data_IF_964747537859
#
_entry.id   IF_964747537859
#
_cell.length_a   1.000
_cell.length_b   1.000
_cell.length_c   1.000
_cell.angle_alpha   90.00
_cell.angle_beta   90.00
_cell.angle_gamma   90.00
#
_symmetry.space_group_name_H-M   'P 1'
#
loop_
_entity.id
_entity.type
_entity.pdbx_description
1 polymer ?
#
# COMPACT_ATOMS: atom_id res chain seq x y z
N UNK A 1 37.79 43.36 16.35
CA UNK A 1 35.99 42.80 16.28
C UNK A 1 36.55 41.47 15.90
N UNK A 2 35.78 40.60 17.04
CA UNK A 2 35.28 39.11 17.09
C UNK A 2 34.23 39.27 15.89
N UNK A 3 34.05 38.39 14.78
CA UNK A 3 32.88 37.43 14.20
C UNK A 3 32.65 36.31 15.19
N UNK A 4 31.45 36.76 15.63
CA UNK A 4 31.04 35.19 15.74
C UNK A 4 30.24 34.77 14.95
N UNK A 5 30.55 33.56 14.03
CA UNK A 5 30.10 32.74 13.39
C UNK A 5 28.80 31.80 14.06
N UNK A 6 27.38 32.20 14.05
CA UNK A 6 26.49 31.81 14.47
C UNK A 6 26.42 30.14 13.59
N UNK A 7 25.91 29.24 13.97
CA UNK A 7 26.30 27.83 14.23
C UNK A 7 24.82 27.77 12.81
N UNK A 8 25.81 27.12 11.68
CA UNK A 8 24.67 26.44 10.60
C UNK A 8 23.77 25.27 11.14
N UNK A 9 24.30 24.88 12.28
CA UNK A 9 23.53 23.49 12.55
C UNK A 9 22.10 23.52 13.21
N UNK A 10 21.30 25.14 13.77
CA UNK A 10 20.09 25.56 13.87
C UNK A 10 19.25 25.17 12.94
N UNK A 11 19.66 24.79 12.03
CA UNK A 11 18.58 24.99 10.51
C UNK A 11 18.41 23.71 9.92
N UNK A 12 19.51 22.65 10.15
CA UNK A 12 19.24 21.49 9.69
C UNK A 12 18.42 20.42 10.58
N UNK A 13 18.41 20.52 12.02
CA UNK A 13 17.23 20.01 12.49
C UNK A 13 15.67 20.23 12.28
N UNK A 14 15.18 21.21 12.33
CA UNK A 14 13.98 21.44 11.81
C UNK A 14 14.25 20.86 10.26
N UNK A 15 14.93 20.69 9.10
CA UNK A 15 14.79 20.72 7.66
C UNK A 15 14.56 18.79 7.86
N UNK A 16 15.48 18.42 8.09
CA UNK A 16 15.51 16.57 8.87
C UNK A 16 14.15 15.79 9.48
N UNK A 17 13.34 16.84 10.79
CA UNK A 17 12.04 16.40 11.08
C UNK A 17 10.63 16.88 9.56
N UNK A 18 11.22 17.64 9.00
CA UNK A 18 10.31 18.07 7.71
C UNK A 18 10.38 16.80 7.03
N UNK A 19 11.46 16.03 6.58
CA UNK A 19 12.03 15.20 5.74
C UNK A 19 11.20 13.44 6.06
N UNK A 20 11.03 13.51 7.34
CA UNK A 20 10.84 12.34 7.82
C UNK A 20 9.44 11.91 8.02
N UNK A 21 8.13 12.49 6.66
CA UNK A 21 7.31 12.09 7.15
C UNK A 21 6.97 10.35 5.84
N UNK A 22 7.72 10.04 6.63
CA UNK A 22 7.30 8.67 5.87
C UNK A 22 6.08 8.35 5.76
N UNK A 23 5.11 8.01 4.87
CA UNK A 23 3.48 7.71 5.22
C UNK A 23 3.94 5.79 5.91
N UNK A 24 3.13 5.69 6.73
CA UNK A 24 3.30 4.50 7.29
C UNK A 24 1.88 3.82 6.24
N UNK A 25 2.10 3.06 5.01
CA UNK A 25 1.32 2.09 4.59
C UNK A 25 1.27 0.64 5.03
N UNK A 26 0.30 -0.07 5.64
CA UNK A 26 0.44 -1.39 5.88
C UNK A 26 -0.45 -2.46 4.82
N UNK A 27 1.07 -3.52 4.45
CA UNK A 27 -0.01 -4.33 2.98
C UNK A 27 0.11 -5.86 3.48
N UNK A 28 -0.96 -6.49 3.55
CA UNK A 28 -1.33 -7.66 3.78
C UNK A 28 -1.29 -8.35 2.47
N UNK A 29 -0.65 -9.96 2.46
CA UNK A 29 -0.46 -10.38 1.16
C UNK A 29 -0.94 -11.92 2.05
N UNK A 30 -1.91 -12.54 1.67
CA UNK A 30 -1.84 -13.96 1.76
C UNK A 30 -2.01 -15.40 0.52
N UNK A 31 -0.88 -15.76 0.88
CA UNK A 31 -1.00 -16.80 -0.61
C UNK A 31 -2.27 -18.21 -0.12
N UNK A 32 -2.59 -18.58 -0.89
CA UNK A 32 -3.52 -19.31 -0.68
C UNK A 32 -3.58 -20.93 -1.44
N UNK A 33 -2.24 -20.91 -2.43
CA UNK A 33 -1.93 -21.50 -3.59
C UNK A 33 -0.82 -22.78 -3.03
N UNK A 34 -0.95 -24.21 -3.57
CA UNK A 34 0.00 -24.87 -2.55
C UNK A 34 1.22 -24.93 -4.26
N UNK A 35 1.09 -23.83 -5.19
CA UNK A 35 1.62 -24.32 -5.56
C UNK A 35 3.23 -23.17 -6.54
N UNK A 36 4.21 -23.49 -6.54
CA UNK A 36 5.39 -22.47 -6.48
C UNK A 36 4.63 -21.40 -8.15
N UNK A 37 4.59 -19.76 -8.04
CA UNK A 37 4.39 -19.05 -8.84
C UNK A 37 5.84 -18.02 -8.96
N UNK A 38 6.63 -17.81 -10.29
CA UNK A 38 7.59 -17.03 -10.04
C UNK A 38 7.01 -15.56 -9.95
N UNK A 39 7.75 -14.65 -9.65
CA UNK A 39 7.71 -13.21 -9.56
C UNK A 39 7.62 -12.77 -10.76
N UNK A 40 6.41 -12.06 -11.20
CA UNK A 40 7.24 -11.20 -12.82
C UNK A 40 7.86 -10.25 -12.17
N UNK A 41 8.60 -9.66 -13.65
CA UNK A 41 10.20 -8.94 -13.77
C UNK A 41 9.42 -7.24 -13.32
N UNK A 42 8.22 -7.19 -13.93
CA UNK A 42 7.42 -5.92 -13.97
C UNK A 42 5.90 -5.60 -13.51
N UNK A 43 5.77 -4.50 -12.84
CA UNK A 43 4.35 -4.10 -12.26
C UNK A 43 3.51 -4.45 -13.54
N UNK A 44 3.86 -3.78 -14.56
CA UNK A 44 3.07 -3.89 -15.89
C UNK A 44 2.36 -5.11 -16.33
N UNK A 45 3.28 -6.46 -15.98
CA UNK A 45 2.99 -7.79 -16.50
C UNK A 45 1.89 -8.40 -15.50
N UNK A 46 1.51 -7.66 -14.54
CA UNK A 46 0.05 -7.71 -13.90
C UNK A 46 -0.99 -6.84 -14.53
N UNK A 47 -2.14 -7.51 -15.08
CA UNK A 47 -3.44 -6.80 -15.51
C UNK A 47 -4.27 -6.43 -14.60
N UNK A 48 -4.94 -5.46 -14.60
CA UNK A 48 -6.50 -5.45 -14.29
C UNK A 48 -7.34 -5.60 -14.75
N UNK A 49 -8.35 -6.99 -14.56
CA UNK A 49 -9.37 -7.80 -14.96
C UNK A 49 -10.49 -7.69 -14.54
N UNK A 50 -11.90 -6.76 -14.59
CA UNK A 50 -12.70 -6.69 -14.18
C UNK A 50 -13.67 -8.03 -13.61
N UNK A 51 -13.74 -8.55 -15.19
CA UNK A 51 -14.47 -10.15 -15.11
C UNK A 51 -13.63 -11.01 -15.70
N UNK A 52 -13.33 -11.90 -15.58
CA UNK A 52 -12.63 -12.89 -15.50
C UNK A 52 -13.37 -14.28 -16.50
N UNK A 53 -13.63 -14.43 -17.45
CA UNK A 53 -14.23 -15.33 -18.34
C UNK A 53 -13.00 -16.84 -18.71
N UNK A 54 -11.81 -16.44 -18.60
CA UNK A 54 -11.26 -17.49 -18.34
C UNK A 54 -10.46 -18.14 -17.39
N UNK A 55 -10.08 -19.62 -18.12
CA UNK A 55 -10.24 -20.68 -16.53
C UNK A 55 -8.69 -19.81 -15.99
N UNK A 56 -8.94 -19.81 -14.40
CA UNK A 56 -7.88 -18.92 -14.13
C UNK A 56 -7.65 -19.98 -12.62
N UNK A 57 -6.65 -19.40 -11.60
CA UNK A 57 -6.56 -19.91 -10.27
C UNK A 57 -6.67 -18.34 -9.41
N UNK A 58 -7.07 -19.24 -8.60
CA UNK A 58 -7.08 -17.78 -7.15
C UNK A 58 -5.84 -18.02 -6.48
N UNK A 59 -4.47 -17.31 -6.83
CA UNK A 59 -3.02 -17.39 -5.54
C UNK A 59 -2.95 -17.10 -4.61
N UNK A 60 -3.83 -15.53 -4.40
CA UNK A 60 -3.62 -14.71 -2.83
C UNK A 60 -4.66 -13.57 -2.96
N UNK A 61 -5.11 -13.39 -1.54
CA UNK A 61 -5.45 -12.23 -1.63
C UNK A 61 -4.92 -11.56 -1.33
N UNK A 62 -4.88 -10.13 -1.79
CA UNK A 62 -4.46 -8.35 -1.37
C UNK A 62 -4.89 -7.39 -0.72
N UNK A 63 -4.22 -7.21 0.44
CA UNK A 63 -5.23 -5.76 1.38
C UNK A 63 -4.04 -4.86 0.87
N UNK A 64 -4.38 -3.70 0.75
CA UNK A 64 -4.00 -2.46 0.90
C UNK A 64 -4.63 -1.65 2.10
N UNK A 65 -4.18 -1.04 2.70
CA UNK A 65 -4.88 -0.53 3.57
C UNK A 65 -4.02 1.03 3.16
N UNK A 66 -5.22 2.45 3.29
CA UNK A 66 -4.95 3.46 2.80
C UNK A 66 -5.32 4.74 3.70
N UNK A 67 -5.13 5.69 3.70
CA UNK A 67 -5.90 7.09 4.00
C UNK A 67 -6.96 7.34 2.78
N UNK A 68 -8.13 7.60 3.62
CA UNK A 68 -8.99 8.28 3.00
C UNK A 68 -8.88 9.23 1.71
N UNK A 69 -8.27 9.75 1.24
CA UNK A 69 -7.99 10.37 0.24
C UNK A 69 -6.72 10.45 -0.83
N UNK A 70 -6.44 9.23 -0.59
CA UNK A 70 -5.30 8.74 -1.58
C UNK A 70 -5.98 8.33 -3.00
N UNK A 71 -5.27 8.59 -4.00
CA UNK A 71 -6.00 8.21 -5.55
C UNK A 71 -6.03 6.96 -5.55
N UNK A 72 -7.03 6.20 -6.29
CA UNK A 72 -6.92 4.57 -6.64
C UNK A 72 -5.85 4.30 -7.59
N UNK A 73 -5.31 5.20 -8.57
CA UNK A 73 -4.05 4.93 -9.32
C UNK A 73 -3.25 4.61 -8.52
N UNK A 74 -2.68 5.09 -6.99
CA UNK A 74 -2.01 4.78 -6.31
C UNK A 74 -1.77 3.42 -5.65
N UNK A 75 -3.36 3.41 -5.10
CA UNK A 75 -3.43 1.84 -4.62
C UNK A 75 -3.58 0.92 -5.91
N UNK A 76 -3.85 1.27 -6.85
CA UNK A 76 -3.87 -0.05 -8.24
C UNK A 76 -2.25 -0.12 -8.08
N UNK A 77 -1.60 0.26 -8.19
CA UNK A 77 -0.18 0.22 -8.04
C UNK A 77 0.79 -0.60 -6.96
N UNK A 78 0.36 -0.68 -6.09
CA UNK A 78 0.50 -1.07 -4.86
C UNK A 78 -0.26 -2.57 -4.97
N UNK A 79 -1.44 -2.67 -5.35
CA UNK A 79 -2.17 -3.78 -5.32
C UNK A 79 -1.03 -4.69 -6.79
N UNK A 80 -1.19 -4.07 -7.32
CA UNK A 80 -0.28 -4.81 -8.69
C UNK A 80 1.30 -5.15 -8.57
N UNK A 81 1.79 -4.32 -7.64
CA UNK A 81 3.34 -5.08 -7.20
C UNK A 81 3.12 -6.23 -6.17
N UNK A 82 2.66 -6.21 -5.52
CA UNK A 82 2.35 -7.37 -4.48
C UNK A 82 2.11 -8.41 -5.10
N UNK A 83 0.79 -8.09 -6.27
CA UNK A 83 0.72 -9.28 -6.98
C UNK A 83 2.04 -9.97 -7.96
N UNK A 84 2.40 -8.52 -8.84
CA UNK A 84 3.89 -9.64 -9.29
C UNK A 84 4.62 -10.36 -8.62
N UNK A 85 4.87 -9.89 -6.78
CA UNK A 85 5.60 -10.86 -6.23
C UNK A 85 4.95 -12.09 -6.04
N UNK A 86 3.51 -12.16 -5.72
CA UNK A 86 3.61 -13.24 -5.51
C UNK A 86 3.34 -14.34 -7.24
N UNK A 87 3.53 -13.47 -7.98
CA UNK A 87 3.77 -14.13 -9.46
C UNK A 87 2.89 -14.24 -10.39
N UNK A 88 1.50 -13.57 -9.73
CA UNK A 88 0.42 -13.32 -10.49
C UNK A 88 0.33 -12.87 -11.92
N UNK A 89 -0.79 -13.38 -12.79
CA UNK A 89 -0.69 -12.24 -14.26
C UNK A 89 -1.91 -11.69 -14.14
N UNK A 90 -2.97 -11.37 -13.23
CA UNK A 90 -4.04 -10.59 -12.86
C UNK A 90 -4.46 -10.41 -11.82
N UNK A 91 -4.80 -9.54 -11.57
CA UNK A 91 -5.45 -8.39 -10.60
C UNK A 91 -7.44 -8.41 -10.84
N UNK A 92 -8.13 -8.82 -10.13
CA UNK A 92 -9.76 -8.94 -9.70
C UNK A 92 -10.19 -8.83 -8.64
N UNK A 93 -11.69 -8.37 -8.50
CA UNK A 93 -12.41 -8.80 -7.47
C UNK A 93 -12.33 -7.79 -6.48
N UNK A 94 -11.85 -6.53 -6.93
CA UNK A 94 -11.23 -5.39 -6.33
C UNK A 94 -12.25 -5.03 -5.25
N UNK A 95 -12.63 -4.93 -4.33
CA UNK A 95 -13.69 -4.66 -3.29
C UNK A 95 -12.48 -3.45 -2.46
N UNK A 96 -13.82 -2.93 -2.40
CA UNK A 96 -13.17 -1.18 -1.31
C UNK A 96 -14.23 -1.88 -0.40
N UNK A 97 -13.83 -1.72 1.29
CA UNK A 97 -14.13 -1.50 2.64
C UNK A 97 -13.52 0.02 2.88
N UNK A 98 -14.52 0.98 3.18
CA UNK A 98 -14.41 2.08 3.23
C UNK A 98 -14.95 2.30 4.80
N UNK A 99 -15.26 1.26 5.92
CA UNK A 99 -15.06 0.75 7.32
C UNK A 99 -14.52 1.36 8.37
N UNK A 100 -13.21 1.38 8.40
CA UNK A 100 -12.38 0.73 8.89
C UNK A 100 -11.81 2.39 9.92
N UNK A 101 -12.55 2.42 10.90
CA UNK A 101 -11.48 3.28 12.06
C UNK A 101 -10.65 2.58 12.71
N UNK A 102 -9.39 2.83 12.66
CA UNK A 102 -8.48 2.12 13.55
C UNK A 102 -8.62 2.52 15.14
N UNK A 103 -8.64 1.65 15.96
CA UNK A 103 -8.28 1.61 17.47
C UNK A 103 -7.29 3.31 17.57
N UNK A 104 -7.99 4.17 18.35
CA UNK A 104 -6.90 5.05 18.65
C UNK A 104 -6.06 4.66 19.19
N UNK A 105 -4.54 5.22 18.22
CA UNK A 105 -2.99 5.28 19.54
C UNK A 105 -3.40 6.17 20.00
N UNK A 106 -3.17 5.89 21.78
CA UNK A 106 -3.55 6.79 23.24
C UNK A 106 -2.90 8.21 22.43
N UNK A 107 -1.63 8.33 21.79
CA UNK A 107 -1.03 9.72 21.62
C UNK A 107 -2.24 10.41 20.62
N UNK A 108 -3.18 10.24 19.94
CA UNK A 108 -4.05 10.73 18.82
C UNK A 108 -5.73 10.63 19.59
N UNK A 109 -5.78 10.22 20.66
CA UNK A 109 -7.11 10.77 21.55
C UNK A 109 -6.96 12.28 21.94
N UNK A 110 -6.10 13.00 21.76
CA UNK A 110 -5.74 13.85 22.19
C UNK A 110 -5.69 15.33 21.57
N UNK A 111 -5.25 14.60 19.86
CA UNK A 111 -5.27 15.55 18.58
C UNK A 111 -6.84 15.62 17.52
N UNK A 112 -8.10 14.93 18.33
CA UNK A 112 -8.84 14.96 17.96
C UNK A 112 -9.34 14.41 16.25
N UNK A 113 -8.07 13.98 15.70
CA UNK A 113 -8.25 13.53 13.86
C UNK A 113 -8.64 12.05 14.11
N UNK A 114 -9.29 11.73 14.14
CA UNK A 114 -9.37 10.19 13.81
C UNK A 114 -9.53 9.61 12.58
N UNK A 115 -8.36 9.14 12.09
CA UNK A 115 -8.04 7.96 11.00
C UNK A 115 -8.58 7.53 10.29
N UNK A 116 -9.50 7.68 9.45
CA UNK A 116 -10.77 7.21 8.35
C UNK A 116 -9.87 6.25 7.55
N UNK A 117 -9.89 4.96 7.40
CA UNK A 117 -8.88 4.49 6.34
C UNK A 117 -10.31 3.92 5.73
N UNK A 118 -9.29 4.04 4.41
CA UNK A 118 -10.29 2.89 3.38
C UNK A 118 -9.27 1.71 2.92
N UNK A 119 -9.97 0.19 2.78
CA UNK A 119 -9.02 -0.73 3.20
C UNK A 119 -9.53 -1.35 1.50
N UNK A 120 -8.57 -2.12 0.45
CA UNK A 120 -8.90 -2.58 -0.96
C UNK A 120 -8.38 -3.49 -0.51
N UNK A 121 -9.14 -4.56 -1.27
CA UNK A 121 -8.09 -5.81 -1.30
C UNK A 121 -9.24 -6.31 -2.52
N UNK A 122 -7.87 -7.23 -3.08
CA UNK A 122 -8.12 -7.71 -4.55
C UNK A 122 -7.30 -9.10 -4.51
N UNK A 123 -8.23 -9.97 -5.31
CA UNK A 123 -8.25 -11.48 -5.76
C UNK A 123 -6.72 -11.23 -6.77
N UNK A 124 -5.64 -12.21 -6.16
CA UNK A 124 -4.63 -12.80 -6.94
C UNK A 124 -4.16 -13.64 -7.99
N UNK A 125 -4.42 -13.81 -9.40
CA UNK A 125 -5.18 -14.97 -10.53
C UNK A 125 -3.75 -15.20 -11.22
N UNK A 126 -3.78 -16.44 -11.64
CA UNK A 126 -3.07 -16.99 -12.68
C UNK A 126 -3.45 -17.39 -13.85
N UNK A 127 -4.24 -17.22 -15.35
CA UNK A 127 -4.21 -17.94 -16.15
C UNK A 127 -4.14 -19.53 -16.21
N UNK A 128 -4.77 -20.64 -16.53
CA UNK A 128 -4.65 -21.77 -16.95
C UNK A 128 -4.77 -22.26 -18.14
#
# INVERSE_FOLDING_TARGET
MKKTTLKPFMFVIPLVLLCSACSIYHINSEDVSSDFYYPKASINDVVYIENIQEKHEVIGFITVNTERNQRLSEVMQKLKREAAILGADAITDIKSDATGQWKKLPAQEILGNGYVRANFTASAVVFK
#
